data_IF_575898694614
#
_entry.id   IF_575898694614
#
_cell.length_a   1.000
_cell.length_b   1.000
_cell.length_c   1.000
_cell.angle_alpha   90.00
_cell.angle_beta   90.00
_cell.angle_gamma   90.00
#
_symmetry.space_group_name_H-M   'P 1'
#
loop_
_entity.id
_entity.type
_entity.pdbx_description
1 polymer ?
#
# COMPACT_ATOMS: atom_id res chain seq x y z
N UNK A 1 83.16 7.84 21.73
CA UNK A 1 84.12 8.87 21.06
C UNK A 1 83.70 8.33 19.12
N UNK A 2 83.33 9.43 18.53
CA UNK A 2 83.25 9.43 17.07
C UNK A 2 84.58 8.53 16.63
N UNK A 3 83.85 7.40 15.49
CA UNK A 3 85.26 6.51 15.00
C UNK A 3 86.04 7.47 14.29
N UNK A 4 85.55 8.62 13.47
CA UNK A 4 86.58 9.15 12.93
C UNK A 4 87.63 9.88 14.03
N UNK A 5 87.12 10.74 15.25
CA UNK A 5 88.26 11.56 16.12
C UNK A 5 89.03 9.98 16.67
N UNK A 6 88.69 8.87 16.62
CA UNK A 6 89.76 7.53 16.98
C UNK A 6 90.29 7.83 16.14
N UNK A 7 90.50 7.28 14.79
CA UNK A 7 90.85 7.19 14.09
C UNK A 7 92.25 8.39 13.42
N UNK A 8 91.46 9.60 13.71
CA UNK A 8 92.54 11.23 13.05
C UNK A 8 93.43 10.62 14.45
N UNK A 9 93.22 10.54 15.84
CA UNK A 9 94.19 10.23 16.76
C UNK A 9 94.87 9.15 16.65
N UNK A 10 94.93 8.41 16.43
CA UNK A 10 95.54 7.12 15.97
C UNK A 10 96.04 7.27 14.72
N UNK A 11 95.98 7.76 13.65
CA UNK A 11 96.80 8.26 12.99
C UNK A 11 97.61 9.57 13.32
N UNK A 12 97.51 10.72 14.05
CA UNK A 12 98.40 11.31 14.64
C UNK A 12 99.15 10.91 15.19
N UNK A 13 99.26 9.94 15.89
CA UNK A 13 100.09 8.93 16.91
C UNK A 13 101.14 8.13 15.89
N UNK A 14 100.52 7.40 15.06
CA UNK A 14 101.20 6.58 13.83
C UNK A 14 102.22 7.24 13.13
N UNK A 15 101.94 8.89 12.70
CA UNK A 15 102.54 9.70 12.42
C UNK A 15 103.98 9.97 13.41
N UNK A 16 103.72 10.27 14.47
CA UNK A 16 105.29 11.25 15.51
C UNK A 16 105.45 9.44 15.37
N UNK A 17 105.39 8.20 15.74
CA UNK A 17 106.13 7.01 15.74
C UNK A 17 106.86 6.34 14.86
N UNK A 18 106.32 6.77 13.40
CA UNK A 18 106.53 6.79 12.00
C UNK A 18 108.29 7.64 12.53
N UNK A 19 108.39 8.45 12.36
CA UNK A 19 109.14 10.19 12.27
C UNK A 19 110.38 9.14 13.51
N UNK A 20 109.87 8.23 14.53
CA UNK A 20 110.99 7.98 15.35
C UNK A 20 111.21 7.04 15.01
N UNK A 21 110.91 5.95 13.79
CA UNK A 21 111.53 4.77 13.36
C UNK A 21 110.67 3.76 14.11
N UNK A 22 109.42 3.95 15.11
CA UNK A 22 108.83 2.85 15.85
C UNK A 22 107.84 1.81 15.38
N UNK A 23 107.46 2.50 14.04
CA UNK A 23 106.66 1.75 12.97
C UNK A 23 107.09 1.26 11.98
N UNK A 24 106.34 0.20 11.22
CA UNK A 24 106.90 0.14 9.37
C UNK A 24 105.72 0.84 8.88
N UNK A 25 106.65 0.86 7.50
CA UNK A 25 105.44 1.76 6.21
C UNK A 25 104.06 1.07 5.98
N UNK A 26 104.02 -0.12 6.27
CA UNK A 26 103.09 -0.72 6.27
C UNK A 26 101.48 -0.51 6.98
N UNK A 27 102.29 -0.63 8.21
CA UNK A 27 101.52 -0.04 9.49
C UNK A 27 101.61 1.53 9.40
N UNK A 28 101.92 2.09 8.77
CA UNK A 28 101.28 3.77 8.51
C UNK A 28 100.66 4.20 7.79
N UNK A 29 100.48 3.22 6.85
CA UNK A 29 99.82 3.34 5.59
C UNK A 29 98.06 2.31 5.90
N UNK A 30 98.33 1.76 6.66
CA UNK A 30 97.04 1.00 7.36
C UNK A 30 96.01 2.18 8.04
N UNK A 31 97.04 3.00 9.04
CA UNK A 31 96.71 3.83 9.80
C UNK A 31 95.94 5.23 8.89
N UNK A 32 96.64 5.56 7.92
CA UNK A 32 96.42 6.66 6.94
C UNK A 32 95.19 6.37 5.94
N UNK A 33 94.85 4.91 5.85
CA UNK A 33 94.22 4.69 4.88
C UNK A 33 92.52 4.72 5.77
N UNK A 34 92.58 3.95 7.04
CA UNK A 34 91.73 3.92 8.36
C UNK A 34 91.31 5.24 8.27
N UNK A 35 91.89 6.53 8.21
CA UNK A 35 91.62 8.19 8.70
C UNK A 35 91.17 8.17 7.88
N UNK A 36 91.52 8.06 6.20
CA UNK A 36 91.26 8.33 5.07
C UNK A 36 89.47 8.01 4.84
N UNK A 37 89.15 6.70 4.59
CA UNK A 37 88.05 5.97 5.12
C UNK A 37 86.93 6.54 6.12
N UNK A 38 87.43 7.15 7.30
CA UNK A 38 86.66 7.36 8.19
C UNK A 38 86.12 8.51 7.97
N UNK A 39 87.14 9.61 7.38
CA UNK A 39 86.95 11.22 7.14
C UNK A 39 85.98 10.80 5.55
N UNK A 40 86.08 10.26 4.53
CA UNK A 40 85.21 9.97 3.23
C UNK A 40 83.86 9.64 3.83
N UNK A 41 83.77 9.01 4.77
CA UNK A 41 82.02 8.40 5.77
C UNK A 41 81.74 9.67 6.20
N UNK A 42 82.65 10.34 6.86
CA UNK A 42 81.75 11.64 7.44
C UNK A 42 81.54 12.43 6.28
N UNK A 43 82.40 13.00 5.37
CA UNK A 43 81.90 13.86 4.18
C UNK A 43 80.69 13.03 3.65
N UNK A 44 80.31 12.06 3.41
CA UNK A 44 79.62 11.24 2.84
C UNK A 44 77.61 11.57 3.57
N UNK A 45 78.27 11.77 4.88
CA UNK A 45 77.11 11.76 5.39
C UNK A 45 76.68 13.14 6.07
N UNK A 46 77.91 14.08 5.88
CA UNK A 46 77.54 15.74 5.90
C UNK A 46 76.73 16.21 4.35
N UNK A 47 77.40 15.35 3.24
CA UNK A 47 76.47 15.75 2.00
C UNK A 47 75.42 15.20 2.39
N UNK A 48 74.86 13.78 2.81
CA UNK A 48 73.59 13.74 2.91
C UNK A 48 72.47 13.94 3.52
N UNK A 49 72.84 14.89 4.97
CA UNK A 49 72.49 15.87 5.78
C UNK A 49 71.99 16.70 4.92
N UNK A 50 72.86 17.46 4.45
CA UNK A 50 73.18 18.41 3.38
C UNK A 50 71.54 18.60 2.39
N UNK A 51 71.41 17.51 1.78
CA UNK A 51 70.68 17.02 1.20
C UNK A 51 69.07 16.65 1.81
N UNK A 52 69.23 16.05 2.95
CA UNK A 52 68.29 16.22 3.55
C UNK A 52 67.43 17.57 4.06
N UNK A 53 68.46 18.29 4.77
CA UNK A 53 68.06 19.53 4.93
C UNK A 53 67.66 20.92 3.85
N UNK A 54 68.09 20.89 2.31
CA UNK A 54 67.65 21.53 1.45
C UNK A 54 66.44 21.05 0.98
N UNK A 55 65.74 19.59 1.70
CA UNK A 55 64.38 19.35 1.56
C UNK A 55 63.47 19.77 -0.24
N UNK A 56 62.32 19.04 -0.07
CA UNK A 56 61.39 19.16 -1.43
C UNK A 56 61.68 20.46 -2.09
N UNK A 57 62.03 20.07 -3.30
CA UNK A 57 62.31 21.37 -4.07
C UNK A 57 61.08 22.04 -4.36
N UNK A 58 61.07 22.98 -4.54
CA UNK A 58 59.90 24.33 -4.25
C UNK A 58 58.65 23.84 -5.32
N UNK A 59 59.50 23.62 -6.21
CA UNK A 59 58.58 22.87 -7.93
C UNK A 59 57.71 21.52 -7.14
N UNK A 60 58.40 20.55 -6.36
CA UNK A 60 57.36 19.76 -5.94
C UNK A 60 56.32 19.99 -5.22
N UNK A 61 56.14 20.59 -4.13
CA UNK A 61 55.85 21.51 -3.15
C UNK A 61 54.36 21.87 -4.14
N UNK A 62 54.53 22.77 -5.14
CA UNK A 62 53.81 23.71 -6.03
C UNK A 62 53.13 22.97 -6.61
N UNK A 63 53.62 22.10 -7.37
CA UNK A 63 52.92 20.81 -7.97
C UNK A 63 52.02 19.76 -6.65
N UNK A 64 52.15 19.51 -5.61
CA UNK A 64 51.54 19.14 -5.08
C UNK A 64 50.36 19.66 -4.41
N UNK A 65 50.56 20.92 -4.15
CA UNK A 65 49.52 22.46 -3.64
C UNK A 65 48.33 22.26 -4.98
N UNK A 66 49.02 22.72 -6.24
CA UNK A 66 48.13 22.89 -7.69
C UNK A 66 47.16 21.31 -7.55
N UNK A 67 47.95 20.59 -7.38
CA UNK A 67 47.08 19.06 -7.18
C UNK A 67 45.96 18.58 -6.39
N UNK A 68 46.23 19.49 -5.09
CA UNK A 68 45.35 19.48 -3.63
C UNK A 68 43.96 20.63 -4.13
N UNK A 69 44.15 21.89 -4.96
CA UNK A 69 43.23 23.02 -5.58
C UNK A 69 42.66 22.51 -6.04
N UNK A 70 43.49 21.80 -6.91
CA UNK A 70 42.36 21.05 -8.15
C UNK A 70 41.50 20.24 -7.84
N UNK A 71 41.91 18.73 -6.78
CA UNK A 71 40.98 17.76 -6.25
C UNK A 71 39.61 18.74 -5.58
N UNK A 72 39.86 20.27 -4.95
CA UNK A 72 38.91 20.53 -3.87
C UNK A 72 37.98 21.49 -4.86
N UNK A 73 38.39 21.98 -6.21
CA UNK A 73 37.65 22.59 -7.53
C UNK A 73 37.00 21.52 -7.59
N UNK A 74 37.21 20.16 -8.20
CA UNK A 74 36.61 19.35 -8.46
C UNK A 74 35.22 18.88 -7.33
N UNK A 75 36.06 18.77 -5.75
CA UNK A 75 34.76 18.40 -5.04
C UNK A 75 33.71 19.53 -4.44
N UNK A 76 34.39 21.01 -4.81
CA UNK A 76 33.03 21.73 -5.08
C UNK A 76 32.21 21.91 -6.32
N UNK A 77 32.75 21.42 -7.32
CA UNK A 77 31.39 21.20 -8.59
C UNK A 77 30.55 19.97 -8.01
N UNK A 78 31.17 18.57 -7.77
CA UNK A 78 30.48 17.59 -7.19
C UNK A 78 29.51 17.68 -6.27
N UNK A 79 29.68 18.75 -4.97
CA UNK A 79 28.71 18.54 -4.28
C UNK A 79 27.86 19.87 -4.75
N UNK A 80 27.57 20.88 -5.89
CA UNK A 80 26.75 21.71 -6.51
C UNK A 80 25.72 20.71 -7.18
N UNK A 81 26.45 19.78 -8.10
CA UNK A 81 25.82 18.67 -9.02
C UNK A 81 25.19 17.86 -8.01
N UNK A 82 25.45 17.45 -6.78
CA UNK A 82 24.71 16.75 -5.48
C UNK A 82 23.24 17.68 -5.36
N UNK A 83 23.29 18.45 -5.03
CA UNK A 83 22.46 19.81 -4.70
C UNK A 83 21.37 20.05 -5.90
N UNK A 84 22.02 19.82 -7.07
CA UNK A 84 20.99 20.18 -8.54
C UNK A 84 20.10 18.74 -8.62
N UNK A 85 20.86 17.63 -8.06
CA UNK A 85 20.31 16.35 -8.06
C UNK A 85 18.94 16.39 -7.31
N UNK A 86 19.38 17.04 -5.96
CA UNK A 86 18.16 16.59 -4.90
C UNK A 86 17.19 17.62 -5.38
N UNK A 87 17.17 18.59 -5.86
CA UNK A 87 16.49 19.72 -5.92
C UNK A 87 15.48 19.30 -7.15
N UNK A 88 16.27 18.51 -8.19
CA UNK A 88 15.34 17.62 -9.44
C UNK A 88 14.67 16.63 -8.71
N UNK A 89 15.26 16.39 -7.73
CA UNK A 89 14.63 15.14 -7.30
C UNK A 89 12.94 15.40 -6.96
N UNK A 90 13.03 16.50 -5.82
CA UNK A 90 12.17 17.03 -5.03
C UNK A 90 10.82 17.40 -6.43
N UNK A 91 11.64 18.58 -7.48
CA UNK A 91 10.34 18.92 -8.26
C UNK A 91 10.10 17.77 -9.16
N UNK A 92 10.82 16.77 -9.19
CA UNK A 92 9.67 15.37 -10.32
C UNK A 92 8.91 14.58 -8.60
N UNK A 93 9.16 14.71 -7.85
CA UNK A 93 8.01 14.28 -6.18
C UNK A 93 7.05 14.98 -6.33
N UNK A 94 7.46 16.37 -6.45
CA UNK A 94 5.97 17.07 -6.93
C UNK A 94 5.10 17.66 -7.89
N UNK A 95 5.95 16.90 -9.10
CA UNK A 95 5.21 16.98 -10.44
C UNK A 95 4.26 15.48 -10.42
N UNK A 96 5.28 14.38 -9.84
CA UNK A 96 4.69 12.88 -9.56
C UNK A 96 3.12 13.44 -8.92
N UNK A 97 2.91 13.99 -7.59
CA UNK A 97 1.99 14.12 -6.71
C UNK A 97 0.73 14.96 -7.57
N UNK A 98 1.47 16.09 -8.09
CA UNK A 98 0.20 16.71 -9.16
C UNK A 98 -0.72 15.84 -10.27
N UNK A 99 0.05 14.88 -10.72
CA UNK A 99 -0.12 14.24 -11.58
C UNK A 99 -1.11 13.14 -11.13
N UNK A 100 -0.41 12.70 -9.91
CA UNK A 100 -1.71 12.10 -9.16
C UNK A 100 -2.66 12.36 -8.79
N UNK A 101 -2.57 13.66 -8.32
CA UNK A 101 -3.75 14.59 -8.01
C UNK A 101 -4.59 15.10 -9.28
N UNK A 102 -4.39 15.20 -10.16
CA UNK A 102 -5.27 15.49 -11.74
C UNK A 102 -5.69 14.38 -12.17
N UNK A 103 -5.20 12.84 -12.01
CA UNK A 103 -5.64 11.73 -12.35
C UNK A 103 -6.88 11.36 -11.31
N UNK A 104 -6.52 11.25 -9.93
CA UNK A 104 -7.99 11.43 -9.24
C UNK A 104 -9.15 12.35 -9.65
N UNK A 105 -8.56 13.65 -10.19
CA UNK A 105 -9.42 14.52 -10.31
C UNK A 105 -10.59 13.92 -11.95
N UNK A 106 -9.82 13.58 -12.63
CA UNK A 106 -10.50 12.45 -13.69
C UNK A 106 -11.46 12.08 -13.19
N UNK A 107 -10.49 10.82 -12.34
CA UNK A 107 -11.54 9.61 -11.89
C UNK A 107 -13.02 9.84 -10.91
N UNK A 108 -12.89 10.94 -10.26
CA UNK A 108 -14.01 11.89 -10.18
C UNK A 108 -15.24 12.01 -11.11
N UNK A 109 -14.84 12.88 -12.08
CA UNK A 109 -15.32 13.56 -13.64
C UNK A 109 -16.41 12.06 -14.01
N UNK A 110 -15.58 11.06 -14.59
CA UNK A 110 -15.46 9.91 -14.84
C UNK A 110 -16.86 8.97 -13.92
N UNK A 111 -16.72 8.88 -12.51
CA UNK A 111 -17.48 8.72 -11.95
C UNK A 111 -19.19 8.98 -11.83
N UNK A 112 -18.82 10.30 -12.14
CA UNK A 112 -20.07 11.22 -12.45
C UNK A 112 -20.97 11.37 -13.88
N UNK A 113 -20.09 10.90 -14.64
CA UNK A 113 -20.33 10.64 -15.79
C UNK A 113 -21.32 9.14 -15.80
N UNK A 114 -20.67 8.37 -15.17
CA UNK A 114 -21.21 6.97 -15.34
C UNK A 114 -22.62 7.35 -14.57
N UNK A 115 -22.68 7.95 -13.38
CA UNK A 115 -23.62 8.28 -12.78
C UNK A 115 -24.93 9.33 -13.48
N UNK A 116 -24.66 9.49 -14.67
CA UNK A 116 -25.52 10.53 -15.57
C UNK A 116 -26.66 9.35 -15.96
N UNK A 117 -26.04 8.35 -16.11
CA UNK A 117 -26.54 7.29 -17.04
C UNK A 117 -27.35 6.13 -16.02
N UNK A 118 -28.55 5.94 -15.60
CA UNK A 118 -29.45 5.56 -14.38
C UNK A 118 -29.44 4.29 -14.90
N UNK A 119 -28.79 2.88 -15.03
CA UNK A 119 -29.09 1.41 -14.98
C UNK A 119 -30.05 0.92 -14.13
N UNK A 120 -31.12 0.08 -14.73
CA UNK A 120 -31.77 -0.87 -13.52
C UNK A 120 -30.75 -2.00 -13.56
N UNK A 121 -30.20 -2.39 -11.48
CA UNK A 121 -29.05 -3.26 -11.51
C UNK A 121 -29.94 -4.61 -11.48
N UNK A 122 -31.66 -4.73 -11.64
CA UNK A 122 -32.07 -5.91 -11.77
C UNK A 122 -33.41 -6.53 -13.20
N UNK A 123 -33.14 -7.54 -13.51
CA UNK A 123 -33.87 -7.28 -14.73
C UNK A 123 -35.66 -7.32 -14.52
N UNK A 124 -36.57 -7.04 -15.03
CA UNK A 124 -37.79 -6.86 -14.35
C UNK A 124 -38.81 -5.93 -14.99
N UNK A 125 -39.66 -5.32 -14.71
CA UNK A 125 -40.82 -4.60 -15.38
C UNK A 125 -40.78 -3.03 -14.42
N UNK A 126 -41.56 -2.12 -15.52
CA UNK A 126 -41.40 -0.41 -15.00
C UNK A 126 -42.66 -0.75 -14.41
N UNK A 127 -42.95 -0.53 -13.50
CA UNK A 127 -44.18 -0.39 -12.33
C UNK A 127 -44.47 1.27 -12.66
N UNK A 128 -43.70 1.73 -12.28
CA UNK A 128 -43.83 3.38 -12.33
C UNK A 128 -42.68 4.26 -12.41
N UNK A 129 -43.21 5.13 -13.24
CA UNK A 129 -42.19 6.28 -13.79
C UNK A 129 -42.63 7.45 -13.13
N UNK A 130 -41.82 7.73 -12.09
CA UNK A 130 -41.94 8.97 -11.10
C UNK A 130 -41.50 10.23 -11.80
N UNK A 131 -41.03 10.19 -12.90
CA UNK A 131 -40.32 11.62 -13.57
C UNK A 131 -40.06 11.59 -14.89
N UNK A 132 -40.42 13.09 -15.16
CA UNK A 132 -40.28 13.08 -16.79
C UNK A 132 -39.31 13.89 -17.19
N UNK A 133 -38.89 13.51 -18.78
CA UNK A 133 -38.15 14.05 -19.63
C UNK A 133 -38.01 15.82 -18.93
N UNK A 134 -37.05 16.54 -18.84
CA UNK A 134 -36.78 18.25 -18.83
C UNK A 134 -36.99 17.94 -17.40
N UNK A 135 -37.57 17.41 -16.42
CA UNK A 135 -37.91 17.44 -15.15
C UNK A 135 -36.65 18.27 -14.71
N UNK A 136 -36.24 18.55 -13.40
CA UNK A 136 -35.04 18.56 -12.72
C UNK A 136 -35.39 17.65 -11.03
N UNK A 137 -34.53 16.86 -11.11
CA UNK A 137 -34.68 16.17 -9.93
C UNK A 137 -33.17 16.46 -8.90
N UNK A 138 -33.95 16.07 -7.36
CA UNK A 138 -32.97 16.41 -6.12
C UNK A 138 -32.25 15.28 -6.34
N UNK A 139 -30.99 15.11 -5.72
CA UNK A 139 -30.60 13.32 -5.45
C UNK A 139 -31.35 12.96 -4.75
N UNK A 140 -31.14 11.39 -4.82
CA UNK A 140 -32.28 10.45 -4.16
C UNK A 140 -33.68 10.32 -4.31
N UNK A 141 -33.97 11.53 -5.50
CA UNK A 141 -35.43 11.00 -6.19
C UNK A 141 -35.56 10.17 -6.58
N UNK A 142 -36.96 9.42 -6.61
CA UNK A 142 -36.78 7.85 -7.28
C UNK A 142 -37.38 8.72 -8.58
N UNK A 143 -37.10 7.79 -9.91
CA UNK A 143 -37.45 8.37 -11.30
C UNK A 143 -37.65 7.63 -11.90
N UNK A 144 -37.56 5.64 -11.24
CA UNK A 144 -37.87 4.53 -11.70
C UNK A 144 -38.34 3.47 -10.90
N UNK A 145 -39.58 2.83 -10.43
CA UNK A 145 -39.55 1.43 -9.91
C UNK A 145 -39.64 0.63 -10.85
N UNK A 146 -38.65 -0.31 -10.11
CA UNK A 146 -38.76 -1.60 -11.06
C UNK A 146 -38.97 -2.56 -10.18
N UNK A 147 -39.88 -4.04 -10.90
CA UNK A 147 -40.36 -5.11 -10.22
C UNK A 147 -39.94 -6.29 -11.04
N UNK A 148 -39.55 -7.17 -10.34
CA UNK A 148 -38.94 -8.51 -10.52
C UNK A 148 -40.39 -9.31 -10.47
N UNK A 149 -41.19 -9.59 -12.02
CA UNK A 149 -42.41 -10.57 -11.66
C UNK A 149 -41.94 -11.79 -12.12
N UNK A 150 -41.14 -12.71 -11.81
CA UNK A 150 -40.37 -13.84 -12.19
C UNK A 150 -40.41 -14.39 -10.83
N UNK A 151 -40.60 -13.57 -9.58
CA UNK A 151 -40.60 -14.52 -8.16
C UNK A 151 -41.04 -13.16 -7.80
N UNK A 152 -42.31 -13.02 -7.77
CA UNK A 152 -43.53 -12.55 -6.63
C UNK A 152 -43.07 -13.40 -5.13
N UNK A 153 -43.69 -12.66 -4.40
CA UNK A 153 -44.39 -12.83 -3.27
C UNK A 153 -45.64 -12.65 -2.68
N UNK A 154 -46.12 -14.02 -2.13
CA UNK A 154 -47.81 -13.19 -1.56
C UNK A 154 -47.74 -12.70 0.15
N UNK A 155 -47.81 -11.85 0.63
CA UNK A 155 -48.27 -11.53 1.78
C UNK A 155 -49.69 -12.14 2.29
N UNK A 156 -49.48 -12.87 3.40
CA UNK A 156 -50.67 -13.86 3.85
C UNK A 156 -50.40 -13.04 5.43
N UNK A 157 -52.03 -13.71 5.65
CA UNK A 157 -51.73 -13.32 7.27
C UNK A 157 -52.60 -14.87 7.90
N UNK A 158 -51.71 -15.16 8.85
CA UNK A 158 -52.08 -16.64 9.79
C UNK A 158 -52.38 -16.33 11.25
N UNK A 159 -53.75 -16.60 11.59
CA UNK A 159 -54.29 -16.72 13.30
C UNK A 159 -52.81 -17.51 13.90
N UNK A 160 -52.39 -17.03 15.44
CA UNK A 160 -52.28 -17.54 16.50
C UNK A 160 -52.65 -18.85 16.69
N UNK A 161 -53.58 -19.05 16.26
CA UNK A 161 -53.72 -20.88 16.77
C UNK A 161 -53.22 -21.91 15.68
N UNK A 162 -53.39 -21.51 14.80
CA UNK A 162 -52.53 -21.82 13.44
C UNK A 162 -51.57 -22.30 13.20
N UNK A 163 -50.61 -21.02 13.58
CA UNK A 163 -49.39 -20.70 13.81
C UNK A 163 -48.54 -21.75 13.63
N UNK A 164 -48.76 -22.40 15.12
CA UNK A 164 -47.80 -23.87 15.39
C UNK A 164 -48.55 -24.70 14.44
N UNK A 165 -48.97 -24.92 13.84
CA UNK A 165 -48.74 -25.81 12.46
C UNK A 165 -48.38 -25.52 11.75
N UNK A 166 -48.07 -24.51 10.92
CA UNK A 166 -47.09 -23.83 9.81
C UNK A 166 -45.39 -24.29 9.59
N UNK A 167 -45.10 -24.55 9.43
CA UNK A 167 -44.16 -24.85 9.33
C UNK A 167 -43.10 -24.05 7.98
N UNK A 168 -41.79 -23.38 8.48
CA UNK A 168 -41.07 -22.97 7.10
C UNK A 168 -40.83 -23.68 5.88
N UNK A 169 -40.88 -23.56 4.78
CA UNK A 169 -40.59 -23.93 3.83
C UNK A 169 -41.96 -25.48 3.30
N UNK A 170 -43.63 -25.10 4.06
CA UNK A 170 -44.42 -25.82 3.86
C UNK A 170 -44.88 -25.55 2.51
N UNK A 171 -45.15 -26.81 2.15
CA UNK A 171 -45.90 -26.04 0.09
C UNK A 171 -46.97 -25.72 0.34
N UNK A 172 -47.38 -24.82 -0.30
CA UNK A 172 -48.79 -23.37 -0.73
C UNK A 172 -49.48 -24.07 -1.69
N UNK A 173 -50.89 -24.09 -1.95
CA UNK A 173 -51.49 -23.70 -3.01
C UNK A 173 -52.04 -22.33 -3.18
N UNK A 174 -51.64 -21.61 -4.20
CA UNK A 174 -51.68 -20.21 -4.39
C UNK A 174 -53.36 -19.72 -5.37
N UNK A 175 -54.36 -19.50 -5.33
CA UNK A 175 -55.44 -19.02 -5.99
C UNK A 175 -55.92 -18.08 -6.14
N UNK A 176 -56.04 -17.32 -7.14
CA UNK A 176 -56.52 -15.70 -7.72
C UNK A 176 -57.76 -15.49 -7.62
N UNK A 177 -58.91 -14.78 -7.90
CA UNK A 177 -60.18 -14.52 -8.29
C UNK A 177 -59.83 -14.20 -10.02
N UNK A 178 -58.92 -13.78 -10.35
CA UNK A 178 -58.25 -12.98 -11.61
C UNK A 178 -58.03 -14.57 -12.81
N UNK A 179 -57.61 -15.57 -12.28
CA UNK A 179 -57.85 -16.72 -12.67
C UNK A 179 -58.57 -17.66 -12.46
N UNK A 180 -59.58 -17.70 -12.44
CA UNK A 180 -60.51 -18.93 -11.53
C UNK A 180 -60.07 -20.67 -12.05
N UNK A 181 -59.61 -21.46 -11.74
CA UNK A 181 -59.57 -22.77 -11.69
C UNK A 181 -57.82 -22.95 -11.75
N UNK A 182 -57.16 -22.00 -11.82
CA UNK A 182 -55.72 -22.04 -11.77
C UNK A 182 -55.10 -21.81 -10.73
N UNK A 183 -54.01 -22.48 -10.29
CA UNK A 183 -53.10 -23.05 -8.97
C UNK A 183 -51.63 -22.72 -8.83
N UNK A 184 -51.07 -21.83 -8.67
CA UNK A 184 -49.39 -21.54 -8.54
C UNK A 184 -49.12 -22.22 -7.46
N UNK A 185 -48.25 -23.22 -7.80
CA UNK A 185 -47.32 -23.61 -6.60
C UNK A 185 -46.49 -22.54 -5.67
N UNK A 186 -46.87 -22.17 -4.37
CA UNK A 186 -45.54 -22.12 -4.06
C UNK A 186 -45.21 -22.68 -2.46
N UNK A 187 -44.21 -21.96 -1.63
CA UNK A 187 -43.84 -22.44 -0.44
C UNK A 187 -43.36 -21.24 0.36
N UNK A 188 -43.70 -21.12 1.94
CA UNK A 188 -43.56 -20.97 3.15
C UNK A 188 -41.97 -20.12 2.90
N UNK A 189 -41.79 -19.08 2.92
CA UNK A 189 -40.24 -18.67 2.79
C UNK A 189 -39.85 -17.44 4.13
N UNK A 190 -41.15 -17.38 4.86
CA UNK A 190 -40.83 -16.30 5.77
C UNK A 190 -42.50 -16.27 6.85
N UNK A 191 -41.65 -16.47 7.92
CA UNK A 191 -43.01 -16.52 8.85
C UNK A 191 -42.38 -15.13 9.99
N UNK A 192 -43.25 -14.61 10.25
CA UNK A 192 -42.87 -13.14 11.07
C UNK A 192 -43.02 -13.58 12.70
N UNK A 193 -42.19 -13.41 13.43
CA UNK A 193 -41.89 -13.59 14.74
C UNK A 193 -42.72 -12.72 16.03
N UNK A 194 -43.05 -11.40 15.42
CA UNK A 194 -44.36 -10.05 15.61
C UNK A 194 -45.68 -10.85 15.36
N UNK A 195 -46.33 -10.32 16.43
CA UNK A 195 -48.45 -10.43 16.01
C UNK A 195 -48.69 -9.18 15.70
N UNK A 196 -49.20 -8.96 14.27
CA UNK A 196 -49.88 -7.71 13.85
C UNK A 196 -51.53 -7.97 14.08
N UNK A 197 -52.05 -6.36 14.22
CA UNK A 197 -53.45 -6.07 15.12
C UNK A 197 -54.20 -6.25 13.53
N UNK A 198 -55.49 -7.36 13.00
CA UNK A 198 -56.32 -6.92 12.34
C UNK A 198 -56.99 -5.68 12.06
N UNK A 199 -56.82 -4.60 10.53
CA UNK A 199 -57.28 -3.58 10.89
C UNK A 199 -58.65 -3.91 10.70
N UNK A 200 -59.74 -3.56 11.47
CA UNK A 200 -61.24 -3.27 11.50
C UNK A 200 -61.48 -2.63 12.28
N UNK A 201 -62.62 -1.57 11.41
CA UNK A 201 -63.00 -0.34 12.63
C UNK A 201 -64.12 -1.35 13.33
N UNK A 202 -64.55 -1.53 14.93
CA UNK A 202 -65.24 -2.33 15.82
C UNK A 202 -66.04 -0.77 16.22
N UNK A 203 -67.12 -1.85 16.40
CA UNK A 203 -68.12 -0.81 17.32
C UNK A 203 -68.41 -1.25 18.63
N UNK A 204 -67.67 -2.34 19.07
CA UNK A 204 -67.93 -3.38 20.30
C UNK A 204 -66.56 -3.90 20.84
N UNK A 205 -67.14 -3.74 22.12
CA UNK A 205 -65.30 -4.03 23.03
C UNK A 205 -65.20 -5.52 22.97
N UNK A 206 -65.71 -6.37 22.81
CA UNK A 206 -65.56 -8.07 22.34
C UNK A 206 -65.08 -8.46 21.54
N UNK A 207 -65.05 -7.67 20.14
CA UNK A 207 -64.51 -8.00 18.57
C UNK A 207 -63.26 -7.33 18.23
N UNK A 208 -62.28 -7.11 19.88
CA UNK A 208 -60.96 -6.42 19.38
C UNK A 208 -59.62 -7.52 19.76
N UNK A 209 -59.30 -7.53 18.09
CA UNK A 209 -58.05 -8.13 18.44
C UNK A 209 -57.92 -9.71 18.31
N UNK A 210 -58.05 -10.71 17.37
CA UNK A 210 -57.68 -11.66 16.49
C UNK A 210 -55.88 -11.12 16.65
N UNK A 211 -55.09 -11.60 17.16
CA UNK A 211 -53.66 -12.07 16.90
C UNK A 211 -53.12 -12.48 15.24
N UNK A 212 -52.63 -12.06 14.37
CA UNK A 212 -52.65 -12.69 12.97
C UNK A 212 -50.88 -12.81 13.06
N UNK A 213 -50.33 -13.65 12.90
CA UNK A 213 -48.96 -13.30 11.78
C UNK A 213 -48.98 -13.41 10.15
N UNK A 214 -47.48 -12.22 9.83
CA UNK A 214 -47.26 -12.31 8.99
C UNK A 214 -46.70 -13.76 8.42
N UNK A 215 -47.31 -13.68 7.37
CA UNK A 215 -46.51 -15.15 6.63
C UNK A 215 -45.93 -14.57 5.21
N UNK A 216 -44.62 -15.05 4.58
CA UNK A 216 -44.51 -14.44 3.24
C UNK A 216 -44.10 -15.77 2.32
N UNK A 217 -44.93 -15.71 0.73
CA UNK A 217 -45.10 -17.05 0.45
C UNK A 217 -43.73 -17.06 -0.89
N UNK A 218 -43.46 -17.67 -1.36
CA UNK A 218 -42.62 -17.07 -2.56
C UNK A 218 -43.84 -18.19 -3.30
N UNK A 219 -43.61 -17.63 -4.41
CA UNK A 219 -44.62 -17.83 -5.59
C UNK A 219 -43.86 -17.75 -7.01
N UNK A 220 -43.79 -19.23 -8.01
CA UNK A 220 -43.10 -19.08 -9.42
C UNK A 220 -44.15 -18.46 -10.22
N UNK A 221 -43.67 -17.53 -10.96
CA UNK A 221 -44.62 -16.99 -11.77
C UNK A 221 -44.34 -16.35 -13.65
N UNK A 222 -43.73 -17.91 -14.28
CA UNK A 222 -43.02 -18.11 -15.16
C UNK A 222 -43.73 -17.39 -16.86
N UNK A 223 -45.17 -17.15 -16.34
CA UNK A 223 -45.79 -16.14 -17.26
C UNK A 223 -46.77 -15.19 -16.57
N UNK A 224 -45.55 -14.36 -15.66
CA UNK A 224 -46.37 -13.36 -15.04
C UNK A 224 -47.76 -12.95 -15.18
N UNK A 225 -48.21 -13.71 -15.04
CA UNK A 225 -49.55 -13.85 -14.83
C UNK A 225 -50.29 -13.39 -12.77
N UNK A 226 -49.12 -13.46 -12.23
CA UNK A 226 -49.14 -12.49 -10.83
C UNK A 226 -48.74 -11.55 -11.33
N UNK A 227 -49.09 -9.99 -10.21
CA UNK A 227 -49.25 -8.90 -10.65
C UNK A 227 -49.08 -8.25 -9.25
N UNK A 228 -48.46 -7.06 -8.99
CA UNK A 228 -48.00 -6.41 -7.69
C UNK A 228 -49.66 -6.02 -7.28
N UNK A 229 -49.84 -6.41 -6.31
CA UNK A 229 -50.95 -6.00 -4.95
C UNK A 229 -51.96 -6.95 -6.29
N UNK A 230 -51.97 -7.64 -6.37
CA UNK A 230 -53.69 -8.70 -6.65
C UNK A 230 -53.47 -9.37 -5.11
N UNK A 231 -54.94 -9.59 -5.47
CA UNK A 231 -55.75 -10.42 -4.00
C UNK A 231 -55.55 -11.65 -4.82
N UNK A 232 -55.39 -12.74 -3.33
CA UNK A 232 -54.67 -13.85 -3.67
C UNK A 232 -55.08 -14.70 -2.42
N UNK A 233 -55.41 -15.88 -2.33
CA UNK A 233 -55.74 -17.09 -1.34
C UNK A 233 -54.50 -17.88 -1.42
N UNK A 234 -54.62 -18.35 -0.08
CA UNK A 234 -53.57 -19.26 -0.12
C UNK A 234 -53.76 -20.56 0.88
N UNK A 235 -53.49 -21.71 0.55
CA UNK A 235 -54.06 -22.75 1.20
C UNK A 235 -52.55 -23.48 1.30
N UNK A 236 -52.04 -23.58 2.63
CA UNK A 236 -50.90 -24.37 3.04
C UNK A 236 -51.75 -25.31 3.96
N UNK A 237 -50.22 -26.53 2.84
CA UNK A 237 -51.04 -27.64 2.88
C UNK A 237 -50.04 -28.26 4.38
N UNK A 238 -51.06 -28.64 5.56
CA UNK A 238 -50.01 -29.55 6.40
C UNK A 238 -49.75 -30.52 6.19
N UNK A 239 -48.90 -30.92 6.04
CA UNK A 239 -48.23 -32.72 6.29
C UNK A 239 -48.55 -32.85 8.02
N UNK A 240 -49.64 -33.65 7.60
CA UNK A 240 -49.89 -34.81 9.52
C UNK A 240 -48.47 -35.01 9.87
N UNK A 241 -47.44 -34.61 10.63
CA UNK A 241 -46.54 -35.16 11.30
C UNK A 241 -47.78 -36.42 12.27
N UNK A 242 -47.56 -37.72 11.63
CA UNK A 242 -47.98 -38.57 12.42
C UNK A 242 -47.65 -38.79 13.90
N UNK A 243 -48.60 -38.19 14.33
CA UNK A 243 -48.83 -38.60 16.09
C UNK A 243 -48.83 -40.36 16.34
N UNK A 244 -47.86 -40.67 16.24
CA UNK A 244 -47.23 -42.10 17.04
C UNK A 244 -47.09 -41.59 18.18
N UNK A 245 -48.36 -41.67 19.08
CA UNK A 245 -48.70 -41.96 20.33
C UNK A 245 -47.58 -42.34 21.80
N UNK A 246 -47.24 -43.02 23.00
CA UNK A 246 -47.00 -41.93 24.22
C UNK A 246 -45.58 -42.89 24.77
#
# INVERSE_FOLDING_TARGET
QTEYEKTRRDWERAETLYEKQDISTSQHDQFKTAFESARASVRQSEQHLALLVEGPRQEDIQGARAQVARAEAGLRLAESLRLEVKRNRQALETAKAEIQGAQAQVGLIDARLEEMVAVSPIEGVVLVKAAEVGEVLAAGVPVVEIGDLDHPWLRAYIGEEELGRVKLGAPVKITTDSFPGKVYPGRVSFISSEAEFTPKQIQTSRERVKLVYRIKIEVSNPQHELKLNMPSDAEIILTETAAGEP
#
